data_IF_988480660608
#
_entry.id   IF_988480660608
#
_cell.length_a   1.000
_cell.length_b   1.000
_cell.length_c   1.000
_cell.angle_alpha   90.00
_cell.angle_beta   90.00
_cell.angle_gamma   90.00
#
_symmetry.space_group_name_H-M   'P 1'
#
loop_
_entity.id
_entity.type
_entity.pdbx_description
1 polymer ?
#
# COMPACT_ATOMS: atom_id res chain seq x y z
N UNK A 1 13.55 -25.66 12.16
CA UNK A 1 13.05 -24.86 12.58
C UNK A 1 13.79 -23.22 12.38
N UNK A 2 13.08 -22.73 11.47
CA UNK A 2 13.32 -21.02 11.19
C UNK A 2 14.08 -19.97 12.27
N UNK A 3 14.97 -19.74 12.04
CA UNK A 3 15.70 -18.37 13.01
C UNK A 3 16.40 -17.34 12.16
N UNK A 4 16.10 -15.79 12.40
CA UNK A 4 16.36 -15.05 12.30
C UNK A 4 17.81 -14.96 12.95
N UNK A 5 19.14 -14.42 13.26
CA UNK A 5 20.20 -14.60 13.14
C UNK A 5 20.58 -13.11 13.38
N UNK A 6 20.12 -12.37 12.47
CA UNK A 6 20.50 -11.19 12.16
C UNK A 6 20.15 -10.15 11.04
N UNK A 7 19.71 -9.00 11.34
CA UNK A 7 18.75 -8.46 10.46
C UNK A 7 18.65 -6.80 10.40
N UNK A 8 19.05 -6.01 9.27
CA UNK A 8 19.37 -4.58 9.69
C UNK A 8 18.04 -3.53 10.34
N UNK A 9 18.07 -2.89 11.21
CA UNK A 9 17.22 -2.06 11.03
C UNK A 9 16.76 -1.04 10.49
N UNK A 10 15.42 -0.90 10.60
CA UNK A 10 14.67 0.17 9.88
C UNK A 10 15.68 1.53 9.29
N UNK A 11 16.37 1.90 10.22
CA UNK A 11 17.06 3.34 9.66
C UNK A 11 18.12 3.18 8.98
N UNK A 12 18.28 1.62 8.77
CA UNK A 12 20.02 1.41 8.07
C UNK A 12 19.30 0.88 6.61
N UNK A 13 18.11 0.45 6.45
CA UNK A 13 17.72 -0.04 5.22
C UNK A 13 17.80 1.39 4.12
N UNK A 14 18.17 0.97 2.92
CA UNK A 14 18.90 2.01 2.11
C UNK A 14 18.11 1.79 0.76
N UNK A 15 16.81 2.50 0.43
CA UNK A 15 16.11 2.54 -1.01
C UNK A 15 16.65 4.12 -1.66
N UNK A 16 16.96 3.28 -3.29
CA UNK A 16 17.53 5.18 -4.07
C UNK A 16 16.43 5.87 -4.19
N UNK A 17 16.43 7.20 -4.28
CA UNK A 17 15.88 8.53 -4.15
C UNK A 17 14.77 8.58 -5.03
N UNK A 18 15.27 8.05 -6.13
CA UNK A 18 14.31 8.03 -7.52
C UNK A 18 13.10 7.13 -7.64
N UNK A 19 12.60 6.40 -6.20
CA UNK A 19 11.68 5.84 -6.10
C UNK A 19 10.98 6.72 -5.26
N UNK A 20 11.11 7.70 -4.60
CA UNK A 20 10.01 8.58 -4.15
C UNK A 20 9.94 9.79 -5.01
N UNK A 21 10.47 9.96 -6.15
CA UNK A 21 9.51 10.83 -7.10
C UNK A 21 8.91 10.50 -7.37
N UNK A 22 7.46 11.49 -7.38
CA UNK A 22 6.29 11.37 -7.84
C UNK A 22 5.86 12.20 -8.76
N UNK A 23 5.45 11.79 -9.88
CA UNK A 23 5.63 12.75 -11.26
C UNK A 23 4.46 13.14 -12.14
N UNK A 24 3.76 14.31 -11.86
CA UNK A 24 2.51 14.97 -12.38
C UNK A 24 2.59 16.27 -13.20
N UNK A 25 1.80 16.35 -14.08
CA UNK A 25 1.70 17.27 -14.69
C UNK A 25 1.37 18.82 -14.17
N UNK A 26 0.60 18.76 -13.50
CA UNK A 26 0.11 20.08 -12.69
C UNK A 26 -0.56 19.33 -11.32
N UNK A 27 -0.60 20.45 -10.18
CA UNK A 27 -1.98 20.19 -9.16
C UNK A 27 -3.46 20.46 -9.94
N UNK A 28 -3.42 21.87 -10.57
CA UNK A 28 -4.43 21.96 -11.24
C UNK A 28 -5.17 20.91 -11.69
N UNK A 29 -4.27 19.98 -13.21
CA UNK A 29 -4.83 19.08 -13.48
C UNK A 29 -5.38 18.01 -12.52
N UNK A 30 -4.91 17.64 -11.74
CA UNK A 30 -5.07 16.43 -10.60
C UNK A 30 -6.15 17.05 -9.97
N UNK A 31 -6.31 18.68 -9.74
CA UNK A 31 -7.92 18.93 -9.18
C UNK A 31 -9.00 18.65 -10.02
N UNK A 32 -8.46 18.95 -11.58
CA UNK A 32 -9.28 18.96 -12.71
C UNK A 32 -9.91 17.88 -13.00
N UNK A 33 -9.11 16.80 -12.89
CA UNK A 33 -9.18 15.45 -13.06
C UNK A 33 -10.40 15.09 -12.27
N UNK A 34 -10.43 14.68 -11.08
CA UNK A 34 -10.67 14.55 -9.83
C UNK A 34 -12.01 14.65 -9.58
N UNK A 35 -12.36 16.31 -10.17
CA UNK A 35 -13.58 17.27 -9.98
C UNK A 35 -14.63 16.99 -11.23
N UNK A 36 -14.29 17.09 -11.85
CA UNK A 36 -14.99 16.57 -13.36
C UNK A 36 -15.19 14.62 -12.83
N UNK A 37 -14.76 13.83 -12.43
CA UNK A 37 -14.91 11.96 -12.12
C UNK A 37 -16.18 12.52 -11.00
N UNK A 38 -16.34 13.47 -10.16
CA UNK A 38 -16.97 13.39 -8.75
C UNK A 38 -18.56 13.92 -9.01
N UNK A 39 -17.89 15.55 -10.59
CA UNK A 39 -18.89 15.95 -10.58
C UNK A 39 -20.04 15.28 -11.58
N UNK A 40 -19.53 14.58 -12.47
CA UNK A 40 -20.27 14.00 -13.74
C UNK A 40 -20.84 12.68 -12.81
N UNK A 41 -20.59 12.22 -12.01
CA UNK A 41 -21.59 11.10 -10.86
C UNK A 41 -22.43 11.30 -10.09
N UNK A 42 -22.39 12.83 -9.86
CA UNK A 42 -23.24 13.70 -9.11
C UNK A 42 -24.09 14.19 -9.74
N UNK A 43 -23.96 14.95 -10.68
CA UNK A 43 -24.32 15.69 -11.19
C UNK A 43 -24.26 15.45 -12.97
N UNK A 44 -24.65 14.77 -13.33
CA UNK A 44 -24.10 14.13 -15.09
C UNK A 44 -24.86 15.13 -16.00
N UNK A 45 -25.91 15.83 -16.31
CA UNK A 45 -25.97 17.03 -16.93
C UNK A 45 -25.49 18.15 -17.10
N UNK A 46 -24.17 18.21 -16.12
CA UNK A 46 -22.94 19.25 -16.47
C UNK A 46 -22.34 19.12 -17.83
N UNK A 47 -22.38 19.79 -18.38
CA UNK A 47 -21.43 19.71 -19.70
C UNK A 47 -19.69 19.55 -19.28
N UNK A 48 -19.70 21.06 -18.29
CA UNK A 48 -18.95 21.11 -17.70
C UNK A 48 -18.49 20.82 -16.20
N UNK A 49 -18.40 20.11 -15.32
CA UNK A 49 -18.80 20.49 -14.19
C UNK A 49 -17.71 20.73 -13.14
N UNK A 50 -16.44 20.57 -14.01
CA UNK A 50 -15.17 21.45 -13.30
C UNK A 50 -15.31 22.73 -13.27
N UNK A 51 -15.78 23.44 -14.20
CA UNK A 51 -16.11 24.86 -14.03
C UNK A 51 -17.46 25.46 -13.57
N UNK A 52 -18.50 24.74 -13.66
CA UNK A 52 -19.52 24.92 -13.69
C UNK A 52 -20.03 24.15 -11.72
N UNK A 53 -19.32 23.88 -11.41
CA UNK A 53 -19.57 23.85 -9.99
C UNK A 53 -20.04 24.80 -8.72
N UNK A 54 -21.11 24.94 -8.36
CA UNK A 54 -21.54 26.29 -7.67
C UNK A 54 -21.28 25.71 -6.44
N UNK A 55 -20.54 26.42 -4.92
CA UNK A 55 -20.28 26.15 -3.67
C UNK A 55 -21.69 25.39 -3.11
N UNK A 56 -22.99 25.76 -3.14
CA UNK A 56 -23.93 25.01 -3.03
C UNK A 56 -23.87 23.45 -3.35
N UNK A 57 -23.61 23.26 -4.92
CA UNK A 57 -23.46 21.90 -5.40
C UNK A 57 -22.36 20.67 -4.54
N UNK A 58 -21.27 21.79 -4.22
CA UNK A 58 -20.12 21.18 -3.54
C UNK A 58 -20.60 20.97 -2.27
N UNK A 59 -21.33 21.64 -1.41
CA UNK A 59 -21.66 21.36 -0.45
C UNK A 59 -22.56 20.35 0.04
N UNK A 60 -23.32 20.23 -0.86
CA UNK A 60 -24.46 18.44 -1.15
C UNK A 60 -23.65 16.96 -1.68
N UNK A 61 -22.20 17.29 -1.48
CA UNK A 61 -21.63 16.18 -2.14
C UNK A 61 -21.15 15.40 -0.61
N UNK A 62 -21.60 16.22 0.53
CA UNK A 62 -21.59 15.75 1.54
C UNK A 62 -20.11 15.01 2.20
N UNK A 63 -18.91 15.27 1.47
CA UNK A 63 -17.87 15.57 1.89
C UNK A 63 -17.03 16.07 3.27
N UNK A 64 -16.61 15.37 4.02
CA UNK A 64 -16.35 15.98 5.46
C UNK A 64 -15.12 17.21 5.05
N UNK A 65 -15.64 18.22 5.54
CA UNK A 65 -14.42 19.79 5.70
C UNK A 65 -14.82 20.12 4.19
N UNK A 66 -15.30 20.22 3.12
CA UNK A 66 -15.30 20.53 1.86
C UNK A 66 -16.91 21.09 1.39
N UNK A 67 -16.66 22.34 1.55
CA UNK A 67 -17.86 23.27 1.33
C UNK A 67 -17.95 24.06 0.55
N UNK A 68 -16.86 24.39 -0.60
CA UNK A 68 -16.90 25.23 -1.70
C UNK A 68 -15.59 24.36 -2.73
N UNK A 69 -15.59 25.18 -4.03
CA UNK A 69 -14.90 24.32 -5.20
C UNK A 69 -13.40 24.25 -4.65
N UNK A 70 -13.36 25.44 -3.96
CA UNK A 70 -11.29 25.86 -3.14
C UNK A 70 -11.16 24.26 -2.01
N UNK A 71 -11.86 24.03 -1.55
CA UNK A 71 -11.82 23.33 -0.48
C UNK A 71 -11.75 21.91 -0.88
N UNK A 72 -12.94 21.70 -2.31
CA UNK A 72 -12.70 20.56 -3.04
C UNK A 72 -11.42 20.01 -3.95
N UNK A 73 -10.74 21.04 -4.22
CA UNK A 73 -9.58 21.65 -5.29
C UNK A 73 -8.43 20.70 -4.19
N UNK A 74 -8.30 21.58 -3.28
CA UNK A 74 -7.00 20.78 -2.03
C UNK A 74 -7.65 19.20 -1.46
N UNK A 75 -9.21 19.16 -1.58
CA UNK A 75 -9.31 17.77 -1.03
C UNK A 75 -9.05 16.65 -1.71
N UNK A 76 -9.41 17.09 -3.65
CA UNK A 76 -8.68 15.99 -4.30
C UNK A 76 -7.27 16.21 -4.51
N UNK A 77 -6.73 17.19 -4.45
CA UNK A 77 -4.92 16.96 -3.87
C UNK A 77 -4.13 16.11 -2.65
N UNK A 78 -5.22 16.48 -1.75
CA UNK A 78 -4.21 15.37 -0.48
C UNK A 78 -5.23 14.10 -0.74
N UNK A 79 -6.07 13.81 -1.70
CA UNK A 79 -6.20 11.99 -1.92
C UNK A 79 -5.48 11.72 -2.73
N UNK A 80 -4.93 12.67 -3.78
CA UNK A 80 -4.26 12.07 -4.93
C UNK A 80 -3.12 12.28 -3.89
N UNK A 81 -2.26 12.87 -3.22
CA UNK A 81 -1.28 12.51 -2.51
C UNK A 81 -0.64 11.27 -1.95
N UNK A 82 -2.13 10.90 -0.95
CA UNK A 82 -2.08 9.54 0.32
C UNK A 82 -2.23 8.67 -1.01
N UNK A 83 -3.00 8.71 -2.23
CA UNK A 83 -3.19 7.40 -2.86
C UNK A 83 -1.71 7.04 -3.53
N UNK A 84 -0.58 8.64 -4.46
CA UNK A 84 0.35 7.92 -4.74
C UNK A 84 1.08 7.66 -4.19
N UNK A 85 1.36 8.10 -3.14
CA UNK A 85 2.14 7.74 -1.63
C UNK A 85 2.12 5.59 -1.82
N UNK A 86 1.23 5.82 -1.26
CA UNK A 86 0.53 4.53 -0.87
C UNK A 86 0.79 3.23 -2.26
N UNK A 87 0.39 3.68 -3.23
CA UNK A 87 0.31 3.10 -4.81
C UNK A 87 2.40 2.78 -4.83
N UNK A 88 2.89 4.30 -4.63
CA UNK A 88 4.50 3.98 -4.66
C UNK A 88 4.65 3.05 -3.78
N UNK A 89 4.58 3.01 -2.33
CA UNK A 89 5.23 2.50 -1.18
C UNK A 89 5.08 0.86 -1.76
N UNK A 90 3.45 0.72 -1.92
CA UNK A 90 2.86 -0.92 -2.24
C UNK A 90 3.92 -1.47 -3.65
N UNK A 91 3.72 -0.95 -4.24
CA UNK A 91 3.61 -1.69 -5.43
C UNK A 91 5.50 -1.80 -5.69
N UNK A 92 6.43 -0.45 -5.53
CA UNK A 92 7.82 -0.36 -5.72
C UNK A 92 8.46 -0.39 -4.98
N UNK A 93 7.97 0.13 -3.30
CA UNK A 93 9.42 0.15 -2.34
C UNK A 93 9.37 -1.09 -1.54
N UNK A 94 7.83 -1.15 -1.18
CA UNK A 94 8.25 -2.72 -0.60
C UNK A 94 8.72 -3.64 -1.09
N UNK A 95 8.55 -4.01 -2.33
CA UNK A 95 8.83 -5.11 -2.84
C UNK A 95 10.61 -5.66 -2.91
N UNK A 96 11.09 -3.82 -3.75
CA UNK A 96 12.30 -3.84 -3.60
C UNK A 96 12.97 -3.83 -2.35
N UNK A 97 12.40 -3.23 -1.22
CA UNK A 97 13.03 -3.80 0.81
C UNK A 97 13.16 -5.22 0.89
N UNK A 98 11.54 -5.95 0.42
CA UNK A 98 11.59 -7.49 0.81
C UNK A 98 13.14 -8.17 0.41
N UNK A 99 12.89 -7.95 -1.45
CA UNK A 99 14.16 -8.57 -1.85
C UNK A 99 15.79 -8.66 -1.03
N UNK A 100 15.83 -6.98 -0.63
CA UNK A 100 17.16 -5.99 -0.35
C UNK A 100 17.27 -7.26 1.34
N UNK A 101 15.91 -7.26 2.07
CA UNK A 101 15.79 -7.44 3.19
C UNK A 101 16.41 -9.10 3.53
N UNK A 102 16.04 -10.01 1.71
CA UNK A 102 16.21 -11.45 1.73
C UNK A 102 17.60 -11.66 1.54
N UNK A 103 18.40 -10.46 1.12
CA UNK A 103 19.76 -10.45 0.15
C UNK A 103 20.73 -10.32 1.70
N UNK A 104 19.86 -9.26 2.60
CA UNK A 104 21.01 -8.81 3.86
C UNK A 104 21.12 -9.29 4.65
N UNK A 105 19.65 -9.95 5.05
CA UNK A 105 19.11 -10.66 6.73
C UNK A 105 20.71 -11.76 6.54
N UNK A 106 20.29 -12.60 8.20
CA UNK A 106 21.15 -13.85 8.41
C UNK A 106 20.46 -14.45 9.04
N UNK A 107 20.07 -16.15 8.95
CA UNK A 107 19.04 -17.17 8.99
C UNK A 107 19.47 -17.92 8.72
N UNK A 108 19.00 -19.11 9.48
CA UNK A 108 18.33 -20.12 9.21
C UNK A 108 17.47 -20.83 9.01
N UNK A 109 17.32 -21.33 7.56
CA UNK A 109 15.80 -21.75 7.26
C UNK A 109 15.34 -23.52 7.46
N UNK A 110 14.19 -23.97 8.19
CA UNK A 110 13.97 -25.31 7.90
C UNK A 110 14.14 -25.15 6.02
N UNK A 111 14.31 -25.94 5.35
CA UNK A 111 14.02 -26.18 3.94
C UNK A 111 13.06 -26.81 3.36
N UNK A 112 12.24 -27.53 4.24
CA UNK A 112 11.13 -28.44 4.35
C UNK A 112 9.86 -27.79 4.09
N UNK A 113 9.71 -26.76 5.07
CA UNK A 113 8.72 -25.88 5.62
C UNK A 113 8.56 -24.77 4.93
N UNK A 114 9.50 -24.02 4.54
CA UNK A 114 9.80 -22.89 3.20
C UNK A 114 9.08 -23.92 2.13
N UNK A 115 10.00 -24.88 1.75
CA UNK A 115 9.29 -25.25 0.15
C UNK A 115 8.42 -25.84 0.18
N UNK A 116 7.90 -25.82 1.30
CA UNK A 116 6.20 -26.42 1.35
C UNK A 116 5.14 -25.66 1.60
N UNK A 117 5.60 -24.03 1.71
CA UNK A 117 4.76 -22.77 2.08
C UNK A 117 4.84 -22.40 0.65
N UNK A 118 6.18 -22.12 0.09
CA UNK A 118 6.38 -22.10 -1.31
C UNK A 118 5.78 -22.24 -2.08
N UNK A 119 6.05 -24.02 -2.68
CA UNK A 119 4.78 -24.62 -3.38
C UNK A 119 3.55 -24.30 -3.85
N UNK A 120 3.13 -24.55 -2.28
CA UNK A 120 1.74 -24.18 -1.99
C UNK A 120 1.08 -23.20 -2.47
N UNK A 121 1.52 -21.96 -2.16
CA UNK A 121 1.31 -20.78 -3.13
C UNK A 121 1.52 -20.27 -4.83
N UNK A 122 2.87 -21.24 -5.04
CA UNK A 122 3.29 -21.04 -6.58
C UNK A 122 2.19 -22.24 -7.02
N UNK A 123 1.88 -22.74 -6.30
CA UNK A 123 0.34 -23.64 -7.31
C UNK A 123 -0.71 -22.87 -7.41
N UNK A 124 -1.26 -22.53 -6.30
CA UNK A 124 -2.27 -21.38 -6.28
C UNK A 124 -2.46 -20.21 -7.26
N UNK A 125 -1.82 -19.73 -7.68
CA UNK A 125 -0.83 -18.29 -8.56
C UNK A 125 -0.99 -18.79 -9.92
N UNK A 126 -0.41 -19.91 -9.93
CA UNK A 126 0.01 -20.79 -11.38
C UNK A 126 -1.25 -21.48 -11.38
N UNK A 127 -2.13 -22.01 -10.64
CA UNK A 127 -3.47 -22.09 -11.80
C UNK A 127 -4.63 -21.18 -11.66
N UNK A 128 -4.49 -19.62 -11.33
CA UNK A 128 -5.15 -18.63 -10.96
C UNK A 128 -4.36 -18.20 -12.59
N UNK A 129 -3.34 -17.58 -13.06
CA UNK A 129 -2.66 -17.42 -14.27
C UNK A 129 -1.50 -18.58 -15.02
N UNK A 130 -2.20 -18.99 -15.23
CA UNK A 130 -0.99 -20.14 -16.30
C UNK A 130 -0.08 -19.69 -16.51
N UNK A 131 0.17 -18.66 -17.32
CA UNK A 131 1.28 -17.78 -18.29
C UNK A 131 2.05 -16.62 -17.45
N UNK A 132 2.00 -17.04 -16.25
CA UNK A 132 2.94 -16.27 -14.91
C UNK A 132 4.25 -17.14 -14.81
N UNK A 133 5.13 -16.38 -14.86
CA UNK A 133 6.47 -16.68 -14.78
C UNK A 133 7.05 -17.28 -13.72
N UNK A 134 6.90 -18.95 -13.94
CA UNK A 134 6.87 -19.76 -12.58
C UNK A 134 8.06 -19.36 -11.75
N UNK A 135 9.64 -19.13 -12.45
CA UNK A 135 10.84 -19.00 -12.30
C UNK A 135 11.11 -17.46 -10.94
N UNK A 136 10.48 -16.76 -11.60
CA UNK A 136 10.69 -15.39 -11.04
C UNK A 136 9.37 -15.39 -10.20
N UNK A 137 8.42 -15.82 -10.01
CA UNK A 137 7.41 -15.80 -9.41
C UNK A 137 7.54 -17.04 -8.19
N UNK A 138 8.72 -18.04 -8.06
CA UNK A 138 9.31 -18.57 -7.06
C UNK A 138 9.91 -18.10 -6.46
N UNK A 139 11.30 -17.34 -6.94
CA UNK A 139 11.91 -16.49 -6.14
C UNK A 139 11.48 -15.21 -5.52
N UNK A 140 10.63 -14.51 -6.26
CA UNK A 140 9.18 -13.85 -5.25
C UNK A 140 8.64 -13.89 -4.26
N UNK A 141 7.97 -15.46 -4.13
CA UNK A 141 7.43 -16.34 -2.80
C UNK A 141 8.84 -16.25 -1.69
N UNK A 142 9.34 -17.06 -2.43
CA UNK A 142 11.11 -17.34 -1.34
C UNK A 142 12.10 -15.80 -0.73
N UNK A 143 11.96 -14.40 -1.00
CA UNK A 143 12.08 -13.28 -0.28
C UNK A 143 10.84 -12.96 0.28
N UNK A 144 9.58 -13.21 0.25
CA UNK A 144 8.45 -12.94 0.80
C UNK A 144 8.38 -13.68 2.45
N UNK A 145 8.65 -15.32 2.06
CA UNK A 145 8.54 -16.05 2.94
C UNK A 145 9.83 -15.19 4.40
N UNK A 146 10.98 -14.86 3.66
CA UNK A 146 12.22 -14.49 4.30
C UNK A 146 11.43 -13.10 5.18
N UNK A 147 11.15 -12.26 4.23
CA UNK A 147 10.48 -10.89 4.76
C UNK A 147 9.88 -11.28 5.87
N UNK A 148 8.62 -12.53 6.02
CA UNK A 148 7.84 -12.34 6.97
C UNK A 148 8.28 -13.39 8.08
N UNK A 149 9.38 -13.80 7.95
CA UNK A 149 10.67 -14.12 9.28
C UNK A 149 11.25 -13.19 9.83
N UNK A 150 11.98 -12.22 8.95
CA UNK A 150 12.63 -10.90 9.60
C UNK A 150 11.36 -9.74 10.15
N UNK A 151 9.89 -9.54 9.88
CA UNK A 151 9.20 -9.56 10.69
C UNK A 151 8.82 -9.52 11.76
N UNK A 152 8.75 -11.11 11.93
CA UNK A 152 7.89 -11.96 13.21
C UNK A 152 9.24 -11.69 14.14
N UNK A 153 10.88 -11.67 13.64
CA UNK A 153 11.94 -11.76 14.44
C UNK A 153 11.80 -9.84 15.14
N UNK A 154 11.58 -9.00 14.25
CA UNK A 154 11.32 -7.39 14.55
C UNK A 154 10.34 -7.52 15.50
N UNK A 155 9.21 -7.41 14.85
CA UNK A 155 7.99 -7.90 15.79
C UNK A 155 8.35 -8.34 17.48
N UNK A 156 8.92 -9.30 17.65
CA UNK A 156 9.46 -10.00 18.93
C UNK A 156 10.03 -8.74 19.62
N UNK A 157 11.07 -8.73 18.66
CA UNK A 157 12.34 -7.89 19.33
C UNK A 157 12.07 -6.15 19.86
N UNK A 158 10.64 -6.00 19.24
CA UNK A 158 10.01 -4.44 19.76
C UNK A 158 9.08 -4.81 20.94
N UNK A 159 8.86 -6.04 21.69
CA UNK A 159 8.20 -6.56 22.82
C UNK A 159 6.69 -6.79 22.17
N UNK A 160 6.58 -7.01 21.39
CA UNK A 160 5.18 -7.43 20.82
C UNK A 160 5.20 -8.89 21.22
N UNK A 161 3.72 -8.99 21.37
CA UNK A 161 2.88 -10.09 21.70
C UNK A 161 1.43 -9.43 21.01
N UNK A 162 1.05 -11.03 20.51
CA UNK A 162 -0.59 -10.87 20.26
C UNK A 162 -1.25 -12.31 21.36
N UNK A 163 -2.52 -11.48 21.72
CA UNK A 163 -3.20 -11.89 22.55
C UNK A 163 -4.44 -12.36 21.84
N UNK A 164 -5.57 -13.79 22.16
CA UNK A 164 -6.62 -13.98 22.14
C UNK A 164 -7.62 -12.42 22.05
N UNK A 165 -7.50 -11.37 23.16
CA UNK A 165 -8.01 -9.89 23.01
C UNK A 165 -7.73 -9.49 22.37
N UNK A 166 -6.19 -9.20 21.54
CA UNK A 166 -6.20 -8.68 20.41
C UNK A 166 -6.91 -8.97 19.01
N UNK A 167 -6.55 -10.40 18.62
CA UNK A 167 -7.78 -11.10 18.00
C UNK A 167 -8.78 -10.48 17.52
N UNK A 168 -9.69 -10.59 18.97
CA UNK A 168 -11.40 -10.66 19.31
C UNK A 168 -11.11 -8.90 18.90
N UNK A 169 -10.79 -8.13 19.16
CA UNK A 169 -10.53 -6.13 19.06
C UNK A 169 -10.62 -6.50 17.58
N UNK A 170 -9.58 -7.21 16.93
CA UNK A 170 -9.43 -6.52 15.17
C UNK A 170 -10.50 -7.75 14.37
N UNK A 171 -10.80 -8.78 15.34
CA UNK A 171 -12.18 -9.32 14.40
C UNK A 171 -13.37 -8.19 14.49
N UNK A 172 -13.95 -7.84 15.45
CA UNK A 172 -15.16 -6.66 15.82
C UNK A 172 -14.66 -5.79 14.94
N UNK A 173 -13.49 -5.11 15.05
CA UNK A 173 -13.37 -3.51 13.92
C UNK A 173 -13.33 -3.97 12.79
N UNK A 174 -12.85 -4.97 12.05
CA UNK A 174 -13.19 -5.93 11.00
C UNK A 174 -14.51 -6.02 10.51
N UNK A 175 -15.57 -6.68 11.26
CA UNK A 175 -16.79 -6.81 11.21
C UNK A 175 -17.55 -5.23 10.56
N UNK A 176 -17.12 -4.68 11.75
CA UNK A 176 -17.60 -2.82 11.76
C UNK A 176 -17.15 -2.39 10.22
N UNK A 177 -16.34 -2.25 9.92
CA UNK A 177 -15.61 -1.53 8.81
C UNK A 177 -16.09 -2.27 7.44
N UNK A 178 -16.47 -3.42 7.34
CA UNK A 178 -16.55 -4.29 6.08
C UNK A 178 -18.19 -5.02 5.84
N UNK A 179 -18.82 -4.48 7.42
CA UNK A 179 -20.38 -4.40 7.46
C UNK A 179 -20.60 -6.06 7.36
N UNK A 180 -19.74 -7.30 7.92
CA UNK A 180 -19.64 -8.12 8.17
C UNK A 180 -20.14 -8.42 9.09
N UNK A 181 -20.30 -10.13 9.16
CA UNK A 181 -20.39 -10.87 10.38
C UNK A 181 -19.20 -11.43 11.04
N UNK A 182 -19.05 -11.08 12.41
CA UNK A 182 -18.20 -11.31 13.06
C UNK A 182 -17.90 -13.05 13.29
N UNK A 183 -18.82 -13.78 12.68
CA UNK A 183 -18.90 -15.42 13.59
C UNK A 183 -18.25 -15.94 11.84
N UNK A 184 -18.73 -15.07 10.61
CA UNK A 184 -17.97 -15.67 9.45
C UNK A 184 -16.86 -14.98 8.77
N UNK A 185 -16.24 -13.83 10.17
CA UNK A 185 -15.05 -13.56 9.85
C UNK A 185 -14.08 -14.80 10.63
N UNK A 186 -14.56 -15.15 11.65
CA UNK A 186 -13.41 -16.13 12.76
C UNK A 186 -13.71 -17.27 11.94
N UNK A 187 -14.62 -17.74 11.15
CA UNK A 187 -14.48 -19.17 10.19
C UNK A 187 -13.55 -18.99 8.88
N UNK A 188 -13.20 -17.52 8.37
CA UNK A 188 -12.13 -17.16 7.49
C UNK A 188 -10.92 -16.78 7.71
N UNK A 189 -10.71 -16.43 8.92
CA UNK A 189 -10.09 -16.02 9.31
C UNK A 189 -9.26 -16.80 10.84
N UNK A 190 -8.66 -17.37 11.00
CA UNK A 190 -8.73 -17.82 12.36
C UNK A 190 -7.59 -17.32 13.40
N UNK A 191 -7.42 -17.38 14.67
CA UNK A 191 -6.43 -16.70 15.58
C UNK A 191 -4.49 -16.88 15.28
N UNK A 192 -4.76 -18.55 14.66
CA UNK A 192 -3.03 -18.72 14.13
C UNK A 192 -2.93 -17.74 13.24
N UNK A 193 -3.58 -17.66 11.99
CA UNK A 193 -3.78 -16.57 10.75
C UNK A 193 -3.44 -15.22 11.20
N UNK A 194 -4.11 -14.80 12.43
CA UNK A 194 -3.95 -13.55 12.58
C UNK A 194 -2.31 -13.14 13.21
N UNK A 195 -2.09 -13.99 14.05
CA UNK A 195 -0.63 -14.35 14.87
C UNK A 195 0.51 -14.24 13.91
N UNK A 196 0.03 -14.99 12.81
CA UNK A 196 1.17 -15.32 11.58
C UNK A 196 1.23 -13.82 10.41
N UNK A 197 0.02 -13.09 10.53
CA UNK A 197 -0.39 -11.21 9.54
C UNK A 197 0.49 -10.69 10.22
N UNK A 198 0.12 -10.13 12.00
CA UNK A 198 0.04 -9.49 12.06
C UNK A 198 1.81 -8.40 12.36
N UNK A 199 2.52 -9.52 12.55
CA UNK A 199 4.04 -8.79 12.78
C UNK A 199 4.32 -8.67 11.71
N UNK A 200 4.14 -8.93 10.20
CA UNK A 200 4.04 -8.51 8.97
C UNK A 200 3.91 -7.13 8.31
N UNK A 201 2.05 -7.04 9.11
CA UNK A 201 1.64 -5.65 9.21
C UNK A 201 2.28 -4.35 9.72
N UNK A 202 2.73 -5.17 11.09
CA UNK A 202 3.42 -4.05 11.59
C UNK A 202 4.99 -3.36 11.21
N UNK A 203 5.46 -4.94 10.97
CA UNK A 203 6.74 -4.11 10.13
C UNK A 203 6.40 -3.37 8.81
N UNK A 204 5.60 -3.63 8.25
CA UNK A 204 5.11 -3.19 6.55
C UNK A 204 4.69 -1.51 6.99
N UNK A 205 3.88 -1.44 8.01
CA UNK A 205 3.74 -0.18 8.56
C UNK A 205 4.58 0.54 8.98
N UNK A 206 5.87 0.32 9.77
CA UNK A 206 6.62 0.47 10.32
C UNK A 206 7.63 0.91 9.15
N UNK A 207 8.04 0.71 8.49
CA UNK A 207 8.74 0.78 7.08
C UNK A 207 8.24 1.91 6.81
N UNK A 208 7.03 1.88 6.09
CA UNK A 208 5.70 2.71 5.22
C UNK A 208 5.92 4.35 6.22
N UNK A 209 5.81 4.66 7.68
CA UNK A 209 6.13 5.47 8.28
C UNK A 209 7.70 5.93 8.28
N UNK A 210 8.40 5.03 8.50
CA UNK A 210 9.75 5.71 8.33
C UNK A 210 10.46 6.28 6.73
N UNK A 211 9.81 5.55 5.77
CA UNK A 211 10.02 6.34 4.33
C UNK A 211 9.07 7.28 4.02
N UNK A 212 7.72 7.46 5.02
CA UNK A 212 7.14 8.62 4.30
C UNK A 212 7.57 9.78 4.05
N UNK A 213 8.38 10.46 4.60
CA UNK A 213 8.77 11.55 4.76
C UNK A 213 9.62 11.85 3.47
N UNK A 214 10.06 10.98 2.80
CA UNK A 214 11.05 10.91 1.51
C UNK A 214 10.33 11.28 0.61
N UNK A 215 9.17 11.09 0.43
CA UNK A 215 7.59 10.93 -1.08
C UNK A 215 8.18 12.40 -1.21
N UNK A 216 8.60 12.90 -3.03
CA UNK A 216 8.21 14.46 -3.17
C UNK A 216 7.45 14.33 -4.46
N UNK A 217 6.99 15.35 -4.82
CA UNK A 217 6.10 15.34 -5.86
C UNK A 217 6.32 16.48 -6.79
N UNK A 218 7.68 15.71 -8.00
CA UNK A 218 7.42 16.26 -9.17
C UNK A 218 6.93 17.04 -10.11
N UNK A 219 6.78 18.19 -10.35
CA UNK A 219 5.81 18.80 -11.67
C UNK A 219 6.73 18.69 -12.78
N UNK A 220 6.08 18.35 -13.83
CA UNK A 220 7.09 18.17 -15.06
C UNK A 220 7.13 20.04 -15.38
N UNK A 221 8.58 20.04 -15.77
CA UNK A 221 8.15 21.30 -16.71
C UNK A 221 7.54 21.45 -18.11
N UNK A 222 6.39 22.93 -17.69
CA UNK A 222 5.75 22.89 -18.49
C UNK A 222 6.59 22.95 -20.42
N UNK A 223 6.21 21.93 -20.72
CA UNK A 223 6.54 21.34 -22.08
C UNK A 223 6.80 23.02 -23.01
N UNK A 224 7.40 23.70 -23.15
CA UNK A 224 7.90 24.97 -23.96
C UNK A 224 8.08 24.34 -25.36
N UNK A 225 6.04 23.96 -25.91
CA UNK A 225 6.23 23.76 -27.35
C UNK A 225 5.06 25.11 -28.01
N UNK A 226 6.25 25.35 -28.70
CA UNK A 226 5.52 26.39 -28.99
C UNK A 226 7.06 27.74 -29.45
N UNK A 227 7.76 27.06 -30.88
CA UNK A 227 8.77 28.03 -31.02
C UNK A 227 9.84 27.52 -32.15
N UNK A 228 9.51 27.15 -32.74
CA UNK A 228 10.33 27.10 -34.59
C UNK A 228 9.73 26.26 -35.69
N UNK A 229 8.64 27.56 -35.69
CA UNK A 229 8.16 27.54 -37.15
C UNK A 229 8.56 29.19 -37.38
N UNK A 230 9.66 28.85 -37.94
CA UNK A 230 9.86 30.19 -39.15
C UNK A 230 11.04 29.76 -40.43
#
# INVERSE_FOLDING_TARGET
MNQVSHYLPITALQVPDYYFDIHLPSWEEVARVFIHQVAKQAYPELAQPETSLTDQQVAELGLQGVSNLTDLKHYAMDLFRQSQIQTRFYQHILPFLASYIAETAQYVLDAEDMATTVYSQLKEMTEEDPDIDQDALRESLEEDYIFRLVAGQWYTDQGGGLTELDYDAYIVSSAVNQGADEIALRERFSYPDFQAMMPTLAYTEALFQHFLPRFRFVIAPANQEGGQQA
#
